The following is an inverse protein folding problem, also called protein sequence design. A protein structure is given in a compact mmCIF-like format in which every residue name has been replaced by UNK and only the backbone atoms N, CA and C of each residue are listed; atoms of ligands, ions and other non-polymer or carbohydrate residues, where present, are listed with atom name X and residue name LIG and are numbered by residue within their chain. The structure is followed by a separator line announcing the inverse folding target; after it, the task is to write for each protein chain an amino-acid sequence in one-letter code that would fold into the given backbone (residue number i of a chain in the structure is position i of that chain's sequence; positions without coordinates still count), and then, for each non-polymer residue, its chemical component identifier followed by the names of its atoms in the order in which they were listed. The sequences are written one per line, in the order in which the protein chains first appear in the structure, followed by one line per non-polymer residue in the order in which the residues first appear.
data_IF_270145785523
#
_entry.id   IF_270145785523
#
_cell.length_a   1.000
_cell.length_b   1.000
_cell.length_c   1.000
_cell.angle_alpha   90.00
_cell.angle_beta   90.00
_cell.angle_gamma   90.00
#
_symmetry.space_group_name_H-M   'P 1'
#
loop_
_entity.id
_entity.type
_entity.pdbx_description
1 polymer ?
#
# COMPACT_ATOMS: atom_id res chain seq x y z
N UNK A 1 26.28 7.68 -19.23
CA UNK A 1 25.97 7.90 -17.70
C UNK A 1 25.18 6.73 -17.74
N UNK A 2 25.33 5.52 -17.21
CA UNK A 2 24.18 5.00 -16.13
C UNK A 2 24.37 5.62 -14.84
N UNK A 3 22.69 5.95 -14.50
CA UNK A 3 22.25 6.84 -13.52
C UNK A 3 21.82 5.55 -12.67
N UNK A 4 22.83 4.73 -11.85
CA UNK A 4 23.30 3.80 -10.96
C UNK A 4 21.67 4.16 -10.35
N UNK A 5 20.10 3.76 -10.47
CA UNK A 5 18.96 4.01 -9.72
C UNK A 5 18.86 3.05 -8.90
N UNK A 6 19.73 3.05 -8.03
CA UNK A 6 19.78 1.16 -7.24
C UNK A 6 19.68 1.28 -5.41
N UNK A 7 18.76 3.04 -5.08
CA UNK A 7 18.35 3.79 -4.13
C UNK A 7 17.49 3.00 -4.35
N UNK A 8 17.08 1.73 -3.65
CA UNK A 8 15.29 1.58 -3.45
C UNK A 8 14.99 1.82 -2.15
N UNK A 9 13.42 2.65 -2.35
CA UNK A 9 13.15 3.38 -0.90
C UNK A 9 12.89 2.20 -0.10
N UNK A 10 13.60 2.70 1.31
CA UNK A 10 13.52 1.79 2.54
C UNK A 10 12.44 2.01 3.03
N UNK A 11 11.86 1.40 4.72
CA UNK A 11 10.30 1.13 5.08
C UNK A 11 10.10 2.60 5.47
N UNK A 12 11.13 3.35 6.31
CA UNK A 12 10.80 4.76 6.19
C UNK A 12 9.97 5.52 5.07
N UNK A 13 11.15 5.56 3.95
CA UNK A 13 10.68 6.20 3.07
C UNK A 13 9.17 5.85 2.26
N UNK A 14 8.70 4.61 2.35
CA UNK A 14 7.77 4.33 1.93
C UNK A 14 6.41 4.70 2.60
N UNK A 15 6.93 4.58 3.96
CA UNK A 15 5.55 5.36 5.27
C UNK A 15 5.61 6.56 4.46
N UNK A 16 6.61 7.54 4.59
CA UNK A 16 6.60 8.71 4.03
C UNK A 16 5.65 9.43 2.77
N UNK A 17 5.98 8.49 2.34
CA UNK A 17 5.47 8.84 0.87
C UNK A 17 3.96 8.29 0.62
N UNK A 18 3.55 7.27 1.25
CA UNK A 18 2.19 6.74 1.52
C UNK A 18 1.50 7.82 2.19
N UNK A 19 1.88 8.37 3.46
CA UNK A 19 1.24 9.59 4.18
C UNK A 19 1.60 10.78 3.35
N UNK A 20 2.52 11.20 2.53
CA UNK A 20 2.22 12.72 1.74
C UNK A 20 0.88 12.03 0.58
N UNK A 21 0.93 11.14 0.47
CA UNK A 21 -0.29 10.40 -0.98
C UNK A 21 -1.55 10.95 0.04
N UNK A 22 -1.42 10.19 1.06
CA UNK A 22 -2.57 9.87 1.92
C UNK A 22 -3.53 11.08 2.29
N UNK A 23 -2.48 12.71 2.89
CA UNK A 23 -2.61 13.98 2.89
C UNK A 23 -2.71 14.83 2.29
N UNK A 24 -2.57 14.40 0.42
CA UNK A 24 -2.53 15.21 -0.99
C UNK A 24 -4.15 15.49 -1.02
N UNK A 25 -4.95 16.34 -1.22
CA UNK A 25 -6.55 16.40 -1.28
C UNK A 25 -6.17 17.04 -2.69
N UNK A 26 -5.40 17.53 -3.36
CA UNK A 26 -5.33 18.04 -4.97
C UNK A 26 -5.52 16.78 -6.01
N UNK A 27 -6.58 16.52 -6.63
CA UNK A 27 -7.65 15.19 -7.60
C UNK A 27 -6.61 15.26 -8.48
N UNK A 28 -5.75 16.60 -9.49
CA UNK A 28 -4.87 16.23 -10.31
C UNK A 28 -3.37 15.59 -9.94
N UNK A 29 -2.78 16.10 -8.45
CA UNK A 29 -1.86 15.37 -8.19
C UNK A 29 -1.73 14.10 -8.12
N UNK A 30 -3.20 13.23 -7.30
CA UNK A 30 -3.54 12.02 -7.59
C UNK A 30 -3.86 11.20 -8.69
N UNK A 31 -4.69 11.83 -9.48
CA UNK A 31 -4.59 11.45 -10.94
C UNK A 31 -3.47 11.39 -11.49
N UNK A 32 -2.59 12.44 -11.58
CA UNK A 32 -0.67 12.04 -12.18
C UNK A 32 -0.10 10.81 -11.92
N UNK A 33 -0.56 11.07 -10.10
CA UNK A 33 0.06 9.55 -9.41
C UNK A 33 -0.13 8.17 -10.39
N UNK A 34 -1.35 8.17 -9.93
CA UNK A 34 -2.30 6.55 -11.05
C UNK A 34 -1.55 6.84 -12.72
N UNK A 35 -1.47 8.26 -13.24
CA UNK A 35 -1.50 8.02 -14.92
C UNK A 35 0.53 7.41 -14.70
N UNK A 36 0.92 8.14 -14.26
CA UNK A 36 2.56 7.51 -13.84
C UNK A 36 2.99 6.57 -13.10
N UNK A 37 1.82 5.65 -13.80
CA UNK A 37 1.89 4.21 -12.86
C UNK A 37 2.77 3.79 -11.59
N UNK A 38 1.71 4.70 -10.56
CA UNK A 38 2.25 4.92 -8.98
C UNK A 38 1.85 3.73 -8.51
N UNK A 39 0.49 3.47 -8.69
CA UNK A 39 -0.59 1.84 -8.28
C UNK A 39 0.44 0.63 -7.92
N UNK A 40 0.98 0.44 -8.91
CA UNK A 40 1.62 -0.73 -9.45
C UNK A 40 3.17 -0.70 -8.30
N UNK A 41 3.24 0.50 -8.11
CA UNK A 41 4.35 0.23 -6.86
C UNK A 41 3.93 0.05 -5.41
N UNK A 42 2.59 0.81 -5.28
CA UNK A 42 2.27 0.56 -3.60
C UNK A 42 1.65 -0.71 -4.08
N UNK A 43 1.06 -1.74 -4.84
CA UNK A 43 1.07 -2.99 -4.90
C UNK A 43 2.18 -3.69 -4.24
N UNK A 44 3.50 -3.61 -4.78
CA UNK A 44 4.56 -3.99 -4.79
C UNK A 44 4.81 -4.21 -3.39
N UNK A 45 4.98 -3.09 -2.50
CA UNK A 45 5.15 -2.73 -1.17
C UNK A 45 4.12 -3.26 -0.63
N UNK A 46 2.77 -3.43 -0.49
CA UNK A 46 1.88 -4.51 -0.41
C UNK A 46 1.84 -5.78 0.12
N UNK A 47 2.65 -6.14 -1.50
CA UNK A 47 3.40 -8.30 -1.38
C UNK A 47 4.37 -8.11 -0.71
N UNK A 48 5.33 -7.12 -0.50
CA UNK A 48 6.70 -7.29 0.01
C UNK A 48 6.14 -7.14 1.54
N UNK A 49 5.34 -6.25 2.11
CA UNK A 49 4.68 -6.45 3.19
C UNK A 49 4.16 -7.72 4.06
N UNK A 50 3.45 -8.39 2.76
CA UNK A 50 2.80 -9.78 3.46
C UNK A 50 4.02 -10.97 3.01
N UNK A 51 5.05 -11.50 2.46
CA UNK A 51 5.90 -12.03 2.28
C UNK A 51 6.56 -12.00 3.38
N UNK A 52 6.88 -11.17 4.29
CA UNK A 52 7.90 -11.22 5.48
C UNK A 52 7.33 -12.11 6.73
N UNK A 53 5.82 -12.48 6.95
CA UNK A 53 5.36 -13.66 7.90
C UNK A 53 5.04 -14.57 7.63
N UNK A 54 5.73 -15.35 6.61
CA UNK A 54 6.10 -17.27 6.66
C UNK A 54 7.02 -17.46 7.06
N UNK A 55 7.81 -16.97 7.94
CA UNK A 55 8.66 -18.05 8.51
C UNK A 55 8.29 -17.67 10.21
N UNK A 56 8.43 -18.89 10.79
CA UNK A 56 8.06 -19.56 12.29
C UNK A 56 8.86 -17.86 13.24
N UNK A 57 7.90 -18.32 14.79
CA UNK A 57 8.73 -18.20 15.68
C UNK A 57 8.43 -16.98 16.60
N UNK A 58 6.94 -16.53 17.06
CA UNK A 58 6.41 -16.69 18.43
C UNK A 58 7.72 -15.28 19.34
N UNK A 59 7.17 -14.15 18.29
CA UNK A 59 7.72 -12.64 19.43
C UNK A 59 7.31 -11.37 18.37
N UNK A 60 6.49 -10.51 18.66
CA UNK A 60 6.09 -9.29 18.02
C UNK A 60 7.66 -8.47 18.26
N UNK A 61 8.71 -8.63 17.08
CA UNK A 61 10.04 -7.81 17.11
C UNK A 61 9.04 -6.50 16.49
N UNK A 62 10.07 -5.55 16.58
CA UNK A 62 9.73 -4.02 15.96
C UNK A 62 9.54 -3.95 14.37
N UNK A 63 9.99 -4.42 14.09
CA UNK A 63 10.19 -5.19 12.99
C UNK A 63 8.34 -5.62 12.24
N UNK A 64 7.63 -6.22 13.50
CA UNK A 64 6.36 -6.29 12.88
C UNK A 64 5.16 -5.19 12.94
N UNK A 65 5.52 -3.76 13.71
CA UNK A 65 4.81 -2.75 14.15
C UNK A 65 5.20 -2.04 12.73
N UNK A 66 6.75 -1.61 12.42
CA UNK A 66 6.97 -1.08 11.16
C UNK A 66 5.95 -1.07 10.06
N UNK A 67 6.25 -2.71 10.07
CA UNK A 67 5.34 -2.96 8.35
C UNK A 67 4.00 -2.95 8.85
N UNK A 68 3.18 -2.76 10.17
CA UNK A 68 2.33 -2.58 10.11
C UNK A 68 1.73 -0.49 10.08
N UNK A 69 2.72 -0.24 10.37
CA UNK A 69 2.71 1.67 10.02
C UNK A 69 2.59 1.59 8.73
N UNK A 70 3.38 0.79 8.04
CA UNK A 70 3.91 1.16 6.64
C UNK A 70 2.21 0.47 5.64
N UNK A 71 1.76 -0.70 6.00
CA UNK A 71 0.37 -1.35 5.28
C UNK A 71 -0.63 -0.08 5.75
N UNK A 72 -1.07 0.02 7.19
CA UNK A 72 -1.83 1.63 7.31
C UNK A 72 -1.77 2.54 6.67
N UNK A 73 -0.61 3.18 6.48
CA UNK A 73 -0.25 4.08 5.31
C UNK A 73 -0.35 3.94 4.14
N UNK A 74 -0.18 2.87 3.28
CA UNK A 74 -0.49 2.34 1.90
C UNK A 74 -2.05 2.63 2.29
N UNK A 75 -3.06 1.85 2.69
CA UNK A 75 -4.27 1.76 2.90
C UNK A 75 -4.73 3.35 2.64
N UNK A 76 -4.34 4.19 3.65
CA UNK A 76 -4.63 5.27 3.79
C UNK A 76 -4.56 5.80 2.43
N UNK A 77 -3.49 5.98 2.01
CA UNK A 77 -3.16 6.60 0.48
C UNK A 77 -4.09 5.89 -0.88
N UNK A 78 -4.21 4.04 -0.68
CA UNK A 78 -5.20 4.04 -1.54
C UNK A 78 -6.26 4.65 -1.56
N UNK A 79 -7.12 4.95 -0.57
CA UNK A 79 -8.43 5.37 -0.26
C UNK A 79 -8.32 6.72 -1.12
N UNK A 80 -7.27 7.76 -0.41
CA UNK A 80 -7.54 8.81 -1.80
C UNK A 80 -7.43 8.44 -3.43
N UNK A 81 -7.05 7.61 -4.04
CA UNK A 81 -6.11 7.55 -5.17
C UNK A 81 -7.54 7.34 -6.29
N UNK A 82 -7.92 8.07 -7.41
CA UNK A 82 -9.39 8.02 -7.98
C UNK A 82 -8.78 6.60 -8.93
N UNK A 83 -8.49 5.51 -8.22
CA UNK A 83 -8.56 4.19 -8.83
C UNK A 83 -9.19 3.51 -9.51
N UNK A 84 -9.79 3.82 -10.62
CA UNK A 84 -10.49 3.14 -11.68
C UNK A 84 -10.54 1.58 -11.76
N UNK A 85 -11.59 1.05 -12.21
CA UNK A 85 -11.88 -0.25 -12.39
C UNK A 85 -10.53 -0.99 -13.31
N UNK A 86 -10.18 -0.14 -14.11
CA UNK A 86 -9.10 -0.79 -15.08
C UNK A 86 -7.63 -0.26 -14.43
N UNK A 87 -7.74 0.31 -13.47
CA UNK A 87 -6.21 0.53 -12.72
C UNK A 87 -6.58 -1.11 -11.43
N UNK A 88 -7.37 -1.34 -11.37
CA UNK A 88 -7.53 -2.64 -10.60
C UNK A 88 -7.61 -3.70 -10.89
N UNK A 89 -7.81 -3.77 -12.34
CA UNK A 89 -7.88 -4.95 -13.49
C UNK A 89 -6.37 -5.18 -13.84
N UNK A 90 -5.79 -4.02 -14.15
CA UNK A 90 -3.91 -4.14 -14.77
C UNK A 90 -3.26 -4.45 -13.22
N UNK A 91 -3.63 -3.87 -12.18
CA UNK A 91 -2.40 -4.13 -10.41
C UNK A 91 -3.13 -4.98 -9.92
N UNK A 92 -2.59 -6.02 -9.38
CA UNK A 92 -2.96 -7.01 -8.95
C UNK A 92 -3.53 -6.21 -7.29
N UNK A 93 -3.18 -4.85 -6.84
CA UNK A 93 -3.58 -4.27 -6.07
C UNK A 93 -4.81 -4.77 -5.55
N UNK A 94 -5.80 -4.64 -5.90
CA UNK A 94 -7.41 -5.63 -5.16
C UNK A 94 -6.97 -6.99 -4.65
N UNK A 95 -5.82 -7.42 -5.38
CA UNK A 95 -5.70 -8.96 -4.55
C UNK A 95 -5.26 -8.64 -3.20
N UNK A 96 -4.27 -7.98 -3.38
CA UNK A 96 -3.37 -7.46 -2.20
C UNK A 96 -4.23 -6.89 -1.22
N UNK A 97 -5.19 -5.86 -1.58
CA UNK A 97 -6.34 -5.27 -0.60
C UNK A 97 -7.13 -6.40 0.03
N UNK A 98 -7.73 -7.25 -0.58
CA UNK A 98 -8.41 -8.12 -0.02
C UNK A 98 -7.41 -9.46 0.75
N UNK A 99 -6.30 -9.77 0.93
CA UNK A 99 -5.62 -11.00 1.84
C UNK A 99 -5.75 -9.88 3.20
N UNK A 100 -5.50 -8.69 2.99
CA UNK A 100 -4.95 -7.89 4.14
C UNK A 100 -6.96 -7.83 5.15
N UNK A 101 -7.95 -8.50 4.84
CA UNK A 101 -9.52 -8.10 5.12
C UNK A 101 -9.35 -9.60 6.46
N UNK A 102 -8.19 -10.25 6.43
CA UNK A 102 -8.34 -11.26 7.50
C UNK A 102 -7.03 -11.05 7.92
N UNK A 103 -5.96 -10.08 8.03
CA UNK A 103 -5.26 -9.68 8.83
C UNK A 103 -5.37 -9.87 10.64
N UNK A 104 -4.36 -9.61 11.08
CA UNK A 104 -4.40 -9.96 12.90
C UNK A 104 -4.71 -8.63 13.21
N UNK A 105 -4.23 -7.81 12.89
CA UNK A 105 -4.34 -6.30 13.33
C UNK A 105 -5.70 -6.03 12.83
N UNK A 106 -6.67 -5.47 13.77
CA UNK A 106 -7.96 -4.90 13.34
C UNK A 106 -8.33 -3.33 12.75
N UNK A 107 -7.52 -2.93 13.13
CA UNK A 107 -7.85 -1.62 12.25
C UNK A 107 -7.24 -1.64 11.01
N UNK A 108 -5.98 -2.25 10.20
CA UNK A 108 -5.37 -2.93 9.47
C UNK A 108 -6.57 -3.44 8.04
N UNK A 109 -7.11 -4.53 9.41
CA UNK A 109 -8.48 -5.21 8.40
C UNK A 109 -9.52 -4.46 8.13
N UNK A 110 -10.07 -3.17 9.33
CA UNK A 110 -11.18 -2.79 8.97
C UNK A 110 -11.28 -1.93 7.67
N UNK A 111 -10.07 -0.86 7.64
CA UNK A 111 -9.52 -0.15 6.34
C UNK A 111 -9.65 -0.85 5.18
N UNK A 112 -8.97 -2.38 4.63
CA UNK A 112 -8.66 -3.37 4.11
C UNK A 112 -10.24 -3.26 4.06
N UNK A 113 -10.93 -3.80 4.45
CA UNK A 113 -12.69 -3.64 3.98
C UNK A 113 -13.24 -2.67 3.46
N UNK A 114 -13.33 -1.65 4.03
CA UNK A 114 -13.83 -0.34 3.51
C UNK A 114 -13.71 0.02 2.30
N UNK A 115 -12.03 0.30 2.14
CA UNK A 115 -11.02 0.42 0.52
C UNK A 115 -11.96 -0.65 -0.23
N UNK A 116 -12.00 -1.97 0.10
CA UNK A 116 -12.08 -3.15 -0.78
C UNK A 116 -14.17 -2.71 -0.88
N UNK A 117 -14.69 -2.41 -0.40
CA UNK A 117 -16.24 -2.29 -0.52
C UNK A 117 -16.08 -0.70 -1.48
N UNK A 118 -15.52 0.24 -1.17
CA UNK A 118 -15.53 1.58 -1.92
C UNK A 118 -15.05 1.19 -3.61
N UNK A 119 -14.29 0.39 -3.41
CA UNK A 119 -14.25 0.14 -5.33
C UNK A 119 -14.93 -0.76 -6.15
N UNK A 120 -15.46 -1.54 -5.27
CA UNK A 120 -16.98 -2.18 -5.79
C UNK A 120 -18.04 -1.37 -6.08
N UNK A 121 -18.15 -0.02 -5.41
CA UNK A 121 -19.05 0.60 -5.77
C UNK A 121 -18.79 1.71 -7.21
#
# INVERSE_FOLDING_TARGET
MQVDNSKKIDLTGRVLLSNVIAATDKFDCLNKFVKVRGVPVLDEWLQKAHKGKTGDGNSPKESDKAIEELLLALLRALDKLPVNLHALQTCNIGKSVNHLRSHKNLEIQKRARSLADTWKK
#
